data_IF_772588361748
#
_entry.id   IF_772588361748
#
_cell.length_a   1.000
_cell.length_b   1.000
_cell.length_c   1.000
_cell.angle_alpha   90.00
_cell.angle_beta   90.00
_cell.angle_gamma   90.00
#
_symmetry.space_group_name_H-M   'P 1'
#
loop_
_entity.id
_entity.type
_entity.pdbx_description
1 polymer ?
#
# COMPACT_ATOMS: atom_id res chain seq x y z
N UNK A 1 36.86 -27.13 -21.66
CA UNK A 1 35.92 -26.42 -21.10
C UNK A 1 35.86 -25.00 -20.43
N UNK A 2 35.69 -24.45 -21.23
CA UNK A 2 35.87 -22.56 -20.87
C UNK A 2 34.30 -22.12 -19.88
N UNK A 3 35.24 -22.19 -18.84
CA UNK A 3 33.98 -21.28 -17.37
C UNK A 3 34.22 -20.03 -17.71
N UNK A 4 33.10 -19.33 -18.59
CA UNK A 4 32.52 -17.88 -18.68
C UNK A 4 32.73 -17.21 -17.06
N UNK A 5 34.11 -15.95 -17.57
CA UNK A 5 33.99 -15.20 -15.94
C UNK A 5 32.92 -14.58 -15.77
N UNK A 6 33.01 -13.91 -14.63
CA UNK A 6 31.84 -12.93 -14.01
C UNK A 6 31.53 -11.94 -15.04
N UNK A 7 32.00 -10.95 -15.85
CA UNK A 7 31.47 -10.16 -16.82
C UNK A 7 30.55 -10.70 -17.93
N UNK A 8 30.98 -12.39 -18.36
CA UNK A 8 30.37 -12.91 -19.61
C UNK A 8 28.88 -13.32 -18.62
N UNK A 9 29.08 -13.93 -17.27
CA UNK A 9 27.39 -13.91 -16.87
C UNK A 9 26.27 -12.89 -16.79
N UNK A 10 27.05 -11.86 -16.12
CA UNK A 10 26.80 -10.61 -16.02
C UNK A 10 25.92 -9.75 -17.04
N UNK A 11 26.53 -10.08 -18.22
CA UNK A 11 26.02 -9.70 -19.71
C UNK A 11 25.24 -10.58 -19.96
N UNK A 12 25.25 -11.83 -19.81
CA UNK A 12 23.65 -12.97 -19.84
C UNK A 12 22.71 -12.39 -18.99
N UNK A 13 22.64 -12.27 -18.04
CA UNK A 13 21.72 -11.71 -17.47
C UNK A 13 21.40 -10.76 -17.35
N UNK A 14 21.58 -9.76 -17.88
CA UNK A 14 21.40 -8.50 -18.38
C UNK A 14 20.31 -8.27 -19.81
N UNK A 15 21.26 -9.80 -20.41
CA UNK A 15 20.42 -9.91 -21.92
C UNK A 15 19.22 -10.67 -21.53
N UNK A 16 18.73 -11.52 -20.58
CA UNK A 16 17.91 -12.49 -20.11
C UNK A 16 16.89 -11.32 -19.45
N UNK A 17 17.01 -10.37 -18.64
CA UNK A 17 16.21 -8.83 -18.33
C UNK A 17 15.61 -8.46 -19.25
N UNK A 18 16.91 -8.20 -20.34
CA UNK A 18 16.27 -7.84 -21.29
C UNK A 18 15.37 -8.08 -22.56
N UNK A 19 15.11 -9.23 -22.36
CA UNK A 19 13.94 -10.47 -23.58
C UNK A 19 12.85 -10.77 -22.34
N UNK A 20 12.99 -10.44 -20.76
CA UNK A 20 11.92 -10.76 -20.29
C UNK A 20 11.17 -9.51 -20.09
N UNK A 21 12.02 -8.54 -20.08
CA UNK A 21 11.34 -7.09 -19.64
C UNK A 21 10.25 -6.83 -21.16
N UNK A 22 10.01 -7.71 -22.08
CA UNK A 22 9.23 -7.51 -23.00
C UNK A 22 8.05 -8.17 -23.19
N UNK A 23 7.85 -8.82 -21.86
CA UNK A 23 6.03 -9.42 -21.50
C UNK A 23 5.71 -8.54 -20.68
N UNK A 24 5.41 -6.89 -20.92
CA UNK A 24 4.67 -5.82 -20.51
C UNK A 24 3.78 -5.65 -21.74
N UNK A 25 2.55 -5.59 -21.24
CA UNK A 25 1.28 -5.72 -22.65
C UNK A 25 1.52 -4.06 -22.30
N UNK A 26 2.00 -3.68 -24.06
CA UNK A 26 2.34 -2.59 -24.24
C UNK A 26 0.46 -1.85 -24.27
N UNK A 27 0.52 -0.99 -23.79
CA UNK A 27 -1.21 -0.27 -24.30
C UNK A 27 -0.99 0.04 -25.98
N UNK A 28 -0.67 0.32 -26.46
CA UNK A 28 -0.52 0.29 -27.80
C UNK A 28 -1.34 -0.81 -28.64
N UNK A 29 -1.29 -2.17 -28.58
CA UNK A 29 -2.40 -3.29 -28.93
C UNK A 29 -3.47 -2.79 -28.53
N UNK A 30 -4.29 -1.97 -27.42
CA UNK A 30 -5.44 -1.61 -27.95
C UNK A 30 -6.05 -0.18 -28.61
N UNK A 31 -6.00 -0.12 -29.95
CA UNK A 31 -6.14 0.67 -30.96
C UNK A 31 -7.34 1.54 -30.08
N UNK A 32 -7.04 2.56 -29.26
CA UNK A 32 -8.00 3.19 -29.09
C UNK A 32 -7.14 4.77 -29.14
N UNK A 33 -7.52 5.99 -29.95
CA UNK A 33 -6.97 7.26 -29.64
C UNK A 33 -7.15 7.67 -28.31
N UNK A 34 -5.99 8.39 -27.52
CA UNK A 34 -6.14 8.85 -26.06
C UNK A 34 -6.62 9.87 -26.24
N UNK A 35 -8.29 10.05 -25.26
CA UNK A 35 -9.25 11.25 -25.50
C UNK A 35 -8.12 12.09 -25.16
N UNK A 36 -8.06 13.49 -25.08
CA UNK A 36 -7.17 14.40 -25.19
C UNK A 36 -7.85 15.02 -23.55
N UNK A 37 -7.03 15.73 -22.62
CA UNK A 37 -7.14 16.34 -21.16
C UNK A 37 -8.69 17.43 -21.41
N UNK A 38 -9.97 16.92 -21.06
CA UNK A 38 -10.66 17.88 -20.72
C UNK A 38 -10.86 17.94 -19.60
N UNK A 39 -10.68 19.18 -19.09
CA UNK A 39 -10.52 20.36 -17.92
C UNK A 39 -11.88 20.13 -16.71
N UNK A 40 -12.16 18.74 -16.45
CA UNK A 40 -12.69 18.39 -15.47
C UNK A 40 -11.85 18.28 -13.77
N UNK A 41 -11.86 19.49 -13.36
CA UNK A 41 -10.64 20.09 -12.36
C UNK A 41 -10.38 19.05 -11.53
N UNK A 42 -9.23 18.82 -11.29
CA UNK A 42 -8.46 17.93 -10.02
C UNK A 42 -8.79 18.74 -8.95
N UNK A 43 -9.19 18.05 -7.88
CA UNK A 43 -9.78 18.75 -6.90
C UNK A 43 -8.06 19.02 -5.98
N UNK A 44 -7.20 19.99 -6.07
CA UNK A 44 -5.97 20.42 -6.00
C UNK A 44 -6.45 21.20 -4.81
N UNK A 45 -7.10 20.50 -3.65
CA UNK A 45 -7.19 20.91 -2.32
C UNK A 45 -6.16 19.98 -1.78
N UNK A 46 -4.89 20.11 -1.07
CA UNK A 46 -4.18 19.30 -0.44
C UNK A 46 -4.74 19.44 0.43
N UNK A 47 -5.16 18.27 1.67
CA UNK A 47 -5.55 18.50 2.70
C UNK A 47 -4.61 18.98 3.65
N UNK A 48 -4.72 20.24 4.34
CA UNK A 48 -4.28 20.93 5.44
C UNK A 48 -4.69 19.95 6.44
N UNK A 49 -3.10 19.07 6.40
CA UNK A 49 -2.94 18.19 7.70
C UNK A 49 -2.62 19.07 8.99
N UNK A 50 -3.13 19.42 9.71
CA UNK A 50 -2.76 19.93 10.75
C UNK A 50 -1.43 19.40 11.44
N UNK A 51 -1.09 20.70 11.82
CA UNK A 51 0.64 20.36 12.33
C UNK A 51 0.85 19.39 13.35
N UNK A 52 1.08 17.99 13.88
CA UNK A 52 1.34 16.91 14.58
C UNK A 52 1.62 17.46 16.18
N UNK A 53 0.58 17.35 16.95
CA UNK A 53 1.06 18.12 18.37
C UNK A 53 3.05 17.59 18.31
N UNK A 54 3.34 18.68 19.51
CA UNK A 54 4.64 18.40 19.51
C UNK A 54 5.07 17.04 20.63
N UNK A 55 6.04 16.51 20.70
CA UNK A 55 6.59 14.98 20.83
C UNK A 55 6.33 15.62 22.62
N UNK A 56 5.14 15.11 23.46
CA UNK A 56 5.77 15.44 24.76
C UNK A 56 6.98 14.54 25.32
N UNK A 57 7.98 15.43 26.15
CA UNK A 57 9.63 15.07 25.89
C UNK A 57 9.45 15.65 27.27
N UNK A 58 10.55 14.81 28.03
CA UNK A 58 10.90 15.44 29.77
C UNK A 58 11.52 16.89 29.39
N UNK A 59 11.41 17.92 30.49
CA UNK A 59 11.77 19.23 30.72
C UNK A 59 13.35 19.69 30.34
N UNK A 60 13.78 20.21 28.68
CA UNK A 60 15.22 19.85 28.75
C UNK A 60 15.59 19.20 27.52
N UNK A 61 14.44 17.87 27.29
CA UNK A 61 15.26 17.30 26.28
C UNK A 61 14.48 17.87 25.04
N UNK A 62 15.27 17.73 23.96
CA UNK A 62 14.39 18.05 22.32
C UNK A 62 14.40 17.24 21.96
N UNK A 63 13.43 16.60 20.51
CA UNK A 63 13.91 15.51 19.92
C UNK A 63 15.06 15.26 18.95
N UNK A 64 16.05 16.15 18.95
CA UNK A 64 17.46 15.57 18.45
C UNK A 64 18.25 15.35 19.52
N UNK A 65 17.88 15.46 20.86
CA UNK A 65 18.98 14.66 21.77
C UNK A 65 18.40 13.42 22.46
N UNK A 66 17.69 12.63 21.75
CA UNK A 66 17.19 10.90 21.57
C UNK A 66 17.69 10.12 20.81
N UNK A 67 18.39 9.57 21.43
CA UNK A 67 18.87 8.26 20.33
C UNK A 67 17.86 7.43 20.65
N UNK A 68 17.81 6.80 19.01
CA UNK A 68 16.74 5.91 18.18
C UNK A 68 17.84 4.72 17.82
N UNK A 69 17.57 3.53 18.54
CA UNK A 69 18.21 2.53 17.91
C UNK A 69 17.30 1.83 16.95
N UNK A 70 17.93 1.21 15.92
CA UNK A 70 16.57 0.63 14.87
C UNK A 70 17.11 -1.13 14.62
N UNK A 71 16.36 -2.22 14.81
CA UNK A 71 16.41 -3.72 14.15
C UNK A 71 16.69 -3.31 12.86
N UNK A 72 16.89 -4.39 12.22
CA UNK A 72 16.90 -4.99 10.83
C UNK A 72 15.45 -4.76 10.29
N UNK A 73 14.64 -4.24 9.50
CA UNK A 73 13.13 -4.66 8.81
C UNK A 73 12.83 -6.10 8.82
N UNK A 74 11.81 -6.72 9.37
CA UNK A 74 11.33 -7.89 9.31
C UNK A 74 9.98 -7.86 8.28
N UNK A 75 9.90 -8.54 7.00
CA UNK A 75 8.35 -8.57 6.54
C UNK A 75 7.72 -9.65 7.07
N UNK A 76 6.68 -9.36 6.48
CA UNK A 76 5.23 -10.04 6.95
C UNK A 76 5.03 -10.93 5.67
N UNK A 77 3.81 -11.74 5.75
CA UNK A 77 3.15 -12.69 4.75
C UNK A 77 3.55 -11.72 3.69
N UNK A 78 3.87 -12.35 1.99
CA UNK A 78 4.03 -11.42 0.83
C UNK A 78 2.15 -11.35 -0.14
N UNK A 79 1.75 -12.31 0.88
CA UNK A 79 1.01 -12.26 -0.15
C UNK A 79 -0.96 -11.52 0.62
N UNK A 80 -0.93 -10.54 1.46
CA UNK A 80 -2.36 -10.00 2.57
C UNK A 80 -2.55 -9.19 1.10
N UNK A 81 -3.72 -9.37 1.67
CA UNK A 81 -4.68 -8.51 1.05
C UNK A 81 -4.78 -6.85 1.89
N UNK A 82 -3.74 -6.04 0.77
CA UNK A 82 -3.96 -4.32 1.92
C UNK A 82 -4.80 -3.91 1.37
N UNK A 83 -5.39 -3.28 0.05
CA UNK A 83 -6.67 -2.82 -0.58
C UNK A 83 -7.15 -3.51 -1.44
N UNK A 84 -8.61 -3.04 -0.90
CA UNK A 84 -9.64 -3.40 -2.31
C UNK A 84 -9.76 -2.43 -3.21
N UNK A 85 -10.03 -2.29 -4.69
CA UNK A 85 -11.49 -1.57 -5.26
C UNK A 85 -12.09 -2.27 -6.32
N UNK A 86 -13.39 -1.74 -6.14
CA UNK A 86 -14.37 -2.34 -6.60
C UNK A 86 -15.40 -1.69 -7.80
N UNK A 87 -15.28 -2.20 -8.64
CA UNK A 87 -15.98 -1.06 -10.13
C UNK A 87 -16.91 -1.94 -10.46
N UNK A 88 -18.70 -1.23 -10.58
CA UNK A 88 -19.99 -1.65 -10.98
C UNK A 88 -19.39 -0.65 -12.39
N UNK A 89 -20.09 -2.04 -13.66
CA UNK A 89 -20.44 -1.30 -14.97
C UNK A 89 -21.81 -1.09 -14.96
N UNK A 90 -22.45 -0.57 -15.57
CA UNK A 90 -23.45 0.14 -15.34
C UNK A 90 -24.07 0.22 -17.09
N UNK A 91 -24.77 -0.70 -18.07
CA UNK A 91 -25.22 -0.63 -19.53
C UNK A 91 -26.45 0.48 -19.00
N UNK A 92 -26.61 1.67 -19.95
CA UNK A 92 -27.45 2.37 -19.99
C UNK A 92 -28.63 1.83 -20.14
N UNK A 93 -30.38 2.47 -20.01
CA UNK A 93 -31.58 1.88 -19.65
C UNK A 93 -32.11 2.59 -20.87
N UNK A 94 -33.03 1.54 -21.41
CA UNK A 94 -33.95 2.19 -22.46
C UNK A 94 -35.01 3.76 -22.21
N UNK A 95 -34.42 4.77 -23.01
CA UNK A 95 -34.34 5.74 -22.80
C UNK A 95 -33.14 6.63 -22.67
N UNK A 96 -32.43 6.41 -22.44
CA UNK A 96 -31.15 6.68 -22.14
C UNK A 96 -30.06 6.69 -23.78
N UNK A 97 -30.09 7.97 -23.63
CA UNK A 97 -29.26 7.98 -25.34
C UNK A 97 -28.06 7.62 -25.58
N UNK A 98 -28.06 6.21 -26.44
CA UNK A 98 -26.52 5.61 -26.64
C UNK A 98 -25.94 6.02 -28.10
N UNK A 99 -25.18 6.37 -28.51
CA UNK A 99 -24.59 7.18 -29.84
C UNK A 99 -24.43 8.59 -29.95
N UNK A 100 -23.82 9.22 -29.29
CA UNK A 100 -23.13 10.29 -29.89
C UNK A 100 -21.41 9.84 -29.91
N UNK A 101 -21.45 8.40 -30.42
CA UNK A 101 -20.10 8.31 -30.70
C UNK A 101 -19.45 7.81 -29.00
N UNK A 102 -19.78 8.10 -27.89
CA UNK A 102 -19.18 8.09 -26.70
C UNK A 102 -20.22 7.75 -25.52
N UNK A 103 -21.28 6.71 -25.60
CA UNK A 103 -22.22 6.62 -24.41
C UNK A 103 -21.28 5.91 -23.00
N UNK A 104 -21.54 7.25 -22.43
CA UNK A 104 -20.61 7.06 -21.18
C UNK A 104 -21.43 5.91 -20.17
N UNK A 105 -20.48 4.64 -20.00
CA UNK A 105 -21.01 3.76 -19.17
C UNK A 105 -20.50 4.59 -17.65
N UNK A 106 -21.88 4.38 -16.80
CA UNK A 106 -21.48 5.09 -15.65
C UNK A 106 -21.05 3.80 -14.39
N UNK A 107 -19.72 3.95 -14.31
CA UNK A 107 -19.19 3.35 -13.52
C UNK A 107 -18.87 3.81 -12.12
N UNK A 108 -19.24 3.35 -11.52
CA UNK A 108 -19.33 3.24 -9.92
C UNK A 108 -18.01 2.36 -9.28
N UNK A 109 -17.60 3.97 -8.66
CA UNK A 109 -16.18 3.10 -7.87
C UNK A 109 -15.80 2.81 -6.14
N UNK A 110 -15.65 2.32 -5.67
CA UNK A 110 -15.31 2.11 -4.05
C UNK A 110 -13.68 1.37 -3.93
N UNK A 111 -13.27 2.44 -3.27
CA UNK A 111 -11.42 2.20 -2.84
C UNK A 111 -12.11 1.71 -1.12
N UNK A 112 -11.24 0.57 -1.04
CA UNK A 112 -10.61 0.94 0.44
C UNK A 112 -9.42 0.08 1.07
N UNK A 113 -8.96 1.17 1.86
CA UNK A 113 -7.27 0.14 2.24
C UNK A 113 -7.58 -0.85 3.42
N UNK A 114 -7.40 -2.37 3.71
CA UNK A 114 -8.02 -2.98 4.77
C UNK A 114 -6.66 -2.97 5.67
N UNK A 115 -5.51 -2.35 5.41
CA UNK A 115 -4.38 -2.33 6.46
C UNK A 115 -3.91 -1.15 6.59
N UNK A 116 -3.50 -0.31 7.37
CA UNK A 116 -3.21 0.86 7.89
C UNK A 116 -1.74 1.12 6.81
N UNK A 117 -1.42 2.01 6.23
CA UNK A 117 -0.45 2.56 5.72
C UNK A 117 1.22 2.41 7.10
N UNK A 118 0.57 3.03 8.03
CA UNK A 118 1.27 2.30 8.84
C UNK A 118 0.83 2.49 10.39
N UNK A 119 1.42 2.04 11.37
CA UNK A 119 1.17 1.81 12.98
C UNK A 119 2.12 1.90 13.70
N UNK A 120 1.86 2.18 15.28
CA UNK A 120 2.91 2.18 15.81
C UNK A 120 2.06 1.38 17.06
N UNK A 121 3.22 0.32 17.81
CA UNK A 121 2.64 -0.28 18.53
C UNK A 121 4.26 -0.28 19.54
N UNK A 122 3.71 0.40 20.60
CA UNK A 122 4.62 0.23 22.51
C UNK A 122 5.00 -0.89 22.80
N UNK A 123 6.22 -1.28 22.98
CA UNK A 123 5.95 -2.98 24.10
C UNK A 123 5.28 -2.55 25.87
N UNK A 124 4.30 -3.38 25.73
CA UNK A 124 3.95 -3.03 27.29
C UNK A 124 5.09 -3.76 27.81
N UNK A 125 5.42 -2.74 29.17
CA UNK A 125 6.46 -3.32 30.30
C UNK A 125 6.55 -4.66 30.65
N UNK A 126 7.19 -5.07 29.94
CA UNK A 126 7.93 -6.64 29.96
C UNK A 126 9.48 -6.95 30.29
N UNK A 127 9.25 -7.93 31.16
CA UNK A 127 10.00 -8.64 32.38
C UNK A 127 11.83 -8.18 31.75
N UNK A 128 11.93 -7.60 30.31
CA UNK A 128 13.32 -7.26 30.21
C UNK A 128 14.33 -6.49 30.97
N UNK A 129 15.74 -6.44 30.85
CA UNK A 129 16.44 -5.75 31.78
C UNK A 129 16.12 -3.77 31.54
N UNK A 130 15.06 -3.48 30.81
CA UNK A 130 15.12 -2.15 30.51
C UNK A 130 13.16 -2.07 31.56
N UNK A 131 13.67 -1.53 32.68
CA UNK A 131 13.02 -1.16 33.70
C UNK A 131 12.30 -0.15 33.38
N UNK A 132 12.12 0.70 32.19
CA UNK A 132 10.97 1.64 31.96
C UNK A 132 10.75 1.88 31.29
N UNK A 133 9.55 1.83 30.44
CA UNK A 133 8.81 2.23 29.35
C UNK A 133 7.68 3.27 29.64
N UNK A 134 8.18 4.23 28.60
CA UNK A 134 7.42 5.23 29.08
C UNK A 134 6.08 5.44 27.77
N UNK A 135 5.26 5.71 28.39
CA UNK A 135 4.01 5.67 26.91
C UNK A 135 4.68 6.77 25.91
N UNK A 136 4.40 6.86 24.57
CA UNK A 136 4.85 7.58 23.92
C UNK A 136 3.60 8.22 23.28
N UNK A 137 3.39 9.27 23.95
CA UNK A 137 2.21 9.97 24.05
C UNK A 137 3.03 11.70 23.18
N UNK A 138 2.00 12.49 22.37
CA UNK A 138 0.59 11.48 21.66
C UNK A 138 0.84 10.34 20.73
N UNK A 139 0.82 9.30 20.39
CA UNK A 139 1.18 8.25 19.49
C UNK A 139 1.31 8.62 18.33
N UNK A 140 0.90 9.66 17.67
CA UNK A 140 0.49 10.11 16.48
C UNK A 140 1.48 11.17 15.93
N UNK A 141 1.96 11.60 16.86
CA UNK A 141 3.24 12.39 17.11
C UNK A 141 4.45 11.93 16.76
N UNK A 142 4.61 10.57 17.93
CA UNK A 142 5.51 9.70 17.78
C UNK A 142 5.61 8.52 16.70
N UNK A 143 4.66 8.58 15.78
CA UNK A 143 4.56 7.50 14.72
C UNK A 143 5.19 8.61 13.94
N UNK A 144 4.86 9.53 13.77
CA UNK A 144 5.21 10.28 12.72
C UNK A 144 6.73 11.12 12.77
N UNK A 145 7.14 11.22 13.81
CA UNK A 145 8.28 11.31 14.17
C UNK A 145 9.20 10.07 13.85
N UNK A 146 8.93 8.72 14.71
CA UNK A 146 9.76 7.70 14.20
C UNK A 146 9.77 7.12 12.78
N UNK A 147 8.64 7.36 12.05
CA UNK A 147 8.24 7.06 10.57
C UNK A 147 9.41 8.16 10.39
N UNK A 148 9.44 9.57 10.16
CA UNK A 148 10.39 10.36 9.60
C UNK A 148 12.05 9.49 9.96
N UNK A 149 12.57 9.74 10.89
CA UNK A 149 14.00 9.18 11.29
C UNK A 149 14.47 7.58 10.34
N UNK A 150 13.29 6.65 10.27
CA UNK A 150 13.64 5.69 9.79
C UNK A 150 13.61 6.03 8.39
N UNK A 151 12.83 6.74 7.54
CA UNK A 151 13.36 7.06 6.67
C UNK A 151 14.30 8.04 6.27
N UNK A 152 14.45 8.78 6.92
CA UNK A 152 15.98 9.83 6.98
C UNK A 152 17.08 9.29 7.08
N UNK A 153 17.40 7.81 7.60
CA UNK A 153 18.33 6.67 8.28
C UNK A 153 18.08 5.78 7.02
N UNK A 154 18.02 6.23 6.22
CA UNK A 154 17.79 4.88 4.79
C UNK A 154 17.37 3.44 5.31
N UNK A 155 16.64 3.20 6.14
CA UNK A 155 16.13 1.85 6.81
C UNK A 155 15.25 1.46 5.87
N UNK A 156 14.33 1.95 5.47
CA UNK A 156 12.95 1.85 4.95
C UNK A 156 13.16 2.60 3.58
N UNK A 157 12.77 2.27 2.52
CA UNK A 157 12.25 3.41 1.27
C UNK A 157 11.68 5.02 1.79
N UNK A 158 11.72 5.82 0.93
CA UNK A 158 10.98 6.94 1.65
C UNK A 158 9.59 6.77 1.11
N UNK A 159 9.01 6.04 0.42
CA UNK A 159 7.42 5.93 0.27
C UNK A 159 7.04 4.69 1.66
N UNK A 160 7.85 3.98 2.41
CA UNK A 160 7.27 3.11 3.39
C UNK A 160 6.38 3.88 4.36
N UNK A 161 5.16 3.36 4.73
CA UNK A 161 4.14 4.14 5.19
C UNK A 161 3.32 4.97 4.82
N UNK A 162 2.91 5.09 3.47
CA UNK A 162 2.00 6.06 2.40
C UNK A 162 0.86 5.02 2.08
N UNK A 163 -0.07 5.69 1.37
CA UNK A 163 -1.22 5.11 1.24
C UNK A 163 -1.04 4.42 -0.23
N UNK A 164 -1.69 3.29 -0.45
CA UNK A 164 -1.31 2.63 -1.51
C UNK A 164 -2.52 3.48 -2.77
N UNK A 165 -1.41 3.64 -4.08
CA UNK A 165 -1.98 4.27 -4.99
C UNK A 165 -2.84 3.13 -6.13
N UNK A 166 -4.15 3.28 -5.65
CA UNK A 166 -4.75 2.30 -6.43
C UNK A 166 -5.16 3.05 -8.38
N UNK A 167 -4.79 2.33 -8.97
CA UNK A 167 -4.81 2.10 -10.10
C UNK A 167 -5.74 2.08 -11.19
N UNK A 168 -6.60 3.16 -11.75
CA UNK A 168 -7.71 2.85 -12.80
C UNK A 168 -7.30 1.34 -13.82
N UNK A 169 -8.08 0.76 -14.24
CA UNK A 169 -8.44 -0.07 -15.40
C UNK A 169 -9.36 0.54 -15.67
N UNK A 170 -9.26 0.75 -17.32
CA UNK A 170 -10.90 0.55 -18.07
C UNK A 170 -11.03 -0.65 -18.99
N UNK A 171 -12.32 -1.01 -17.80
CA UNK A 171 -12.71 -2.50 -18.61
C UNK A 171 -13.55 -2.41 -20.05
N UNK A 172 -13.05 -3.21 -21.28
CA UNK A 172 -13.48 -3.53 -22.15
C UNK A 172 -14.95 -3.81 -21.71
N UNK A 173 -15.87 -2.77 -22.95
CA UNK A 173 -17.10 -3.05 -22.38
C UNK A 173 -18.25 -3.29 -23.50
N UNK A 174 -19.19 -4.48 -22.73
CA UNK A 174 -20.46 -5.01 -23.65
C UNK A 174 -21.06 -5.77 -22.85
N UNK A 175 -21.27 -5.58 -21.38
CA UNK A 175 -21.88 -6.10 -20.61
C UNK A 175 -22.35 -5.38 -18.71
N UNK A 176 -23.49 -5.65 -18.38
CA UNK A 176 -23.00 -5.44 -17.10
C UNK A 176 -22.39 -6.35 -15.95
N UNK A 177 -21.06 -5.56 -15.19
CA UNK A 177 -20.42 -6.29 -14.82
C UNK A 177 -19.58 -5.42 -13.60
N UNK A 178 -19.85 -6.48 -12.36
CA UNK A 178 -18.97 -6.01 -11.16
C UNK A 178 -17.48 -6.68 -11.38
N UNK A 179 -16.42 -5.90 -11.47
CA UNK A 179 -15.23 -5.91 -11.24
C UNK A 179 -14.79 -5.70 -9.60
N UNK A 180 -13.56 -6.60 -9.13
CA UNK A 180 -13.07 -6.50 -7.79
C UNK A 180 -11.38 -6.36 -7.71
N UNK A 181 -10.36 -5.47 -7.87
CA UNK A 181 -9.42 -5.10 -8.11
C UNK A 181 -8.57 -5.66 -6.44
N UNK A 182 -8.12 -6.64 -6.21
CA UNK A 182 -7.12 -6.59 -4.78
C UNK A 182 -5.54 -6.07 -5.21
N UNK A 183 -5.42 -5.62 -4.24
CA UNK A 183 -3.60 -5.13 -4.21
C UNK A 183 -2.93 -6.07 -2.65
N UNK A 184 -2.30 -6.89 -3.43
CA UNK A 184 -1.26 -8.33 -2.83
C UNK A 184 0.03 -7.33 -2.34
N UNK A 185 0.10 -7.65 -1.37
CA UNK A 185 1.70 -7.50 -0.64
C UNK A 185 2.37 -7.95 0.93
N UNK A 186 3.21 -7.38 1.48
CA UNK A 186 3.16 -7.33 3.15
C UNK A 186 3.44 -6.30 3.46
N UNK A 187 3.27 -6.38 5.06
CA UNK A 187 3.92 -5.46 5.97
C UNK A 187 5.02 -5.67 6.18
N UNK A 188 6.10 -4.58 6.84
CA UNK A 188 7.07 -4.83 7.39
C UNK A 188 7.41 -4.16 8.39
N UNK A 189 7.72 -4.89 9.62
CA UNK A 189 7.87 -4.64 11.06
C UNK A 189 9.26 -4.23 11.41
N UNK A 190 9.05 -2.95 12.31
CA UNK A 190 11.14 -2.39 12.16
C UNK A 190 11.34 -2.11 13.84
N UNK A 191 11.44 -2.91 14.66
CA UNK A 191 11.86 -2.71 16.25
C UNK A 191 12.45 -1.59 16.27
N UNK A 192 12.43 -0.50 17.55
CA UNK A 192 13.15 0.31 18.21
C UNK A 192 13.30 0.30 19.78
N UNK A 193 14.39 1.16 19.80
CA UNK A 193 14.79 1.03 21.26
C UNK A 193 14.67 2.79 21.78
N UNK A 194 14.20 3.47 22.45
CA UNK A 194 14.49 4.96 22.64
C UNK A 194 15.00 5.01 24.16
N UNK A 195 16.36 5.70 23.84
CA UNK A 195 17.25 6.22 24.76
C UNK A 195 16.66 7.94 25.22
N UNK A 196 16.58 8.03 26.31
CA UNK A 196 16.75 9.36 26.19
C UNK A 196 17.61 10.55 26.54
N UNK A 197 17.44 11.66 26.49
CA UNK A 197 18.65 12.73 26.49
C UNK A 197 19.44 12.54 27.69
N UNK A 198 18.82 11.63 28.94
CA UNK A 198 20.01 11.85 30.14
C UNK A 198 21.09 9.98 29.88
N UNK A 199 20.96 9.58 28.82
CA UNK A 199 21.29 8.13 28.30
C UNK A 199 20.68 7.23 28.92
N UNK A 200 19.48 7.40 29.68
CA UNK A 200 18.31 6.40 29.78
C UNK A 200 17.47 5.64 28.93
N UNK A 201 17.82 4.26 28.86
CA UNK A 201 16.27 3.38 28.34
C UNK A 201 14.91 4.15 28.75
N UNK A 202 14.44 4.51 27.46
CA UNK A 202 12.39 5.27 27.71
C UNK A 202 11.78 4.23 27.10
N UNK A 203 11.77 3.52 26.25
CA UNK A 203 10.51 2.77 25.13
C UNK A 203 11.44 2.08 24.37
N UNK A 204 10.25 1.09 24.09
CA UNK A 204 10.97 0.37 22.80
C UNK A 204 9.22 -0.24 22.45
N UNK A 205 9.48 -0.46 21.09
CA UNK A 205 8.45 -1.08 20.48
C UNK A 205 8.59 -1.71 19.00
N UNK A 206 7.57 -1.32 18.44
CA UNK A 206 7.44 -1.78 16.56
C UNK A 206 6.71 -0.46 15.78
N UNK A 207 7.69 0.10 14.61
CA UNK A 207 6.77 0.84 14.09
C UNK A 207 6.35 -0.31 12.65
N UNK A 208 5.00 -0.92 12.16
CA UNK A 208 4.82 -1.81 10.98
C UNK A 208 4.45 -0.76 10.09
N UNK A 209 4.52 -1.15 8.62
CA UNK A 209 3.73 -0.70 7.71
C UNK A 209 3.88 -1.06 5.97
N UNK A 210 3.30 -0.21 5.57
CA UNK A 210 3.39 -1.25 4.19
C UNK A 210 4.68 -0.21 3.15
N UNK A 211 5.48 -0.81 2.41
CA UNK A 211 6.01 -0.41 1.26
C UNK A 211 5.32 -0.84 0.10
N UNK A 212 4.44 0.53 -0.62
CA UNK A 212 3.80 0.64 -1.73
C UNK A 212 4.71 -0.08 -3.52
N UNK A 213 5.66 -0.07 -2.96
CA UNK A 213 6.65 -0.01 -4.28
C UNK A 213 7.09 -1.76 -3.84
N UNK A 214 6.86 -2.22 -2.90
CA UNK A 214 6.94 -4.51 -2.86
C UNK A 214 5.63 -4.13 -2.43
N UNK A 215 4.32 -4.07 -2.99
CA UNK A 215 3.70 -5.14 -3.28
C UNK A 215 3.72 -6.25 -4.24
N UNK A 216 2.84 -7.33 -4.03
CA UNK A 216 3.51 -8.54 -4.65
C UNK A 216 2.78 -8.93 -5.79
N UNK A 217 1.56 -7.96 -6.05
CA UNK A 217 1.08 -7.40 -7.33
C UNK A 217 -0.47 -6.85 -6.96
N UNK A 218 -1.01 -6.88 -8.38
CA UNK A 218 -2.80 -6.64 -8.00
C UNK A 218 -3.55 -8.25 -8.55
N UNK A 219 -4.33 -8.23 -8.27
CA UNK A 219 -5.50 -9.54 -8.90
C UNK A 219 -6.75 -9.00 -9.31
N UNK A 220 -7.22 -9.18 -9.80
CA UNK A 220 -8.42 -8.97 -10.68
C UNK A 220 -9.62 -9.98 -10.73
N UNK A 221 -10.38 -9.87 -10.25
CA UNK A 221 -12.17 -10.68 -10.74
C UNK A 221 -13.35 -10.17 -10.79
N UNK A 222 -13.34 -10.61 -12.17
CA UNK A 222 -14.49 -10.54 -12.61
C UNK A 222 -15.98 -10.88 -11.29
N UNK A 223 -16.50 -10.27 -10.99
CA UNK A 223 -17.73 -11.93 -10.27
C UNK A 223 -19.11 -12.04 -11.34
N UNK A 224 -19.22 -13.18 -10.75
CA UNK A 224 -20.49 -13.85 -11.43
C UNK A 224 -19.85 -14.78 -12.76
N UNK A 225 -18.57 -14.43 -12.81
CA UNK A 225 -18.03 -15.68 -13.84
C UNK A 225 -16.87 -16.10 -13.33
N UNK A 226 -17.13 -17.71 -13.29
CA UNK A 226 -15.87 -18.66 -12.79
C UNK A 226 -14.70 -18.23 -12.79
N UNK A 227 -13.41 -17.98 -12.12
CA UNK A 227 -12.43 -17.72 -12.21
C UNK A 227 -11.89 -19.28 -12.84
N UNK A 228 -10.84 -18.66 -14.16
CA UNK A 228 -10.11 -19.57 -14.71
C UNK A 228 -8.89 -20.10 -13.83
N UNK A 229 -8.44 -21.40 -14.07
CA UNK A 229 -6.83 -21.58 -13.99
C UNK A 229 -6.07 -20.89 -13.69
N UNK A 230 -6.08 -19.75 -13.75
CA UNK A 230 -5.10 -18.51 -13.57
C UNK A 230 -5.48 -17.53 -12.52
N UNK A 231 -6.51 -17.57 -11.63
CA UNK A 231 -6.63 -16.96 -10.95
C UNK A 231 -6.15 -17.39 -9.15
N UNK A 232 -4.62 -17.61 -9.06
CA UNK A 232 -4.30 -18.20 -7.96
C UNK A 232 -4.99 -17.05 -6.93
N UNK A 233 -5.03 -17.04 -5.93
CA UNK A 233 -6.08 -16.20 -4.94
C UNK A 233 -7.37 -15.76 -4.98
N UNK A 234 -8.24 -16.55 -5.69
CA UNK A 234 -9.44 -15.94 -5.66
C UNK A 234 -10.25 -15.78 -4.55
N UNK A 235 -9.82 -16.61 -3.72
CA UNK A 235 -10.39 -16.62 -2.41
C UNK A 235 -10.27 -15.28 -1.74
N UNK A 236 -9.32 -14.81 -1.57
CA UNK A 236 -9.29 -13.34 -1.13
C UNK A 236 -10.16 -12.59 -1.49
N UNK A 237 -10.24 -12.48 -2.93
CA UNK A 237 -11.42 -11.11 -3.29
C UNK A 237 -13.35 -11.82 -4.00
N UNK A 238 -13.29 -13.27 -3.53
CA UNK A 238 -14.98 -13.64 -3.45
C UNK A 238 -15.86 -13.00 -2.47
N UNK A 239 -15.18 -12.13 -0.81
CA UNK A 239 -16.10 -11.84 -0.46
C UNK A 239 -16.72 -10.58 -0.70
N UNK A 240 -15.53 -9.86 -1.41
CA UNK A 240 -16.17 -8.36 -1.96
C UNK A 240 -16.92 -8.50 -3.58
N UNK A 241 -17.07 -9.71 -3.70
CA UNK A 241 -18.06 -9.89 -5.26
C UNK A 241 -19.81 -9.81 -4.56
N UNK A 242 -20.06 -10.13 -3.28
CA UNK A 242 -21.49 -10.25 -3.23
C UNK A 242 -22.49 -8.34 -2.94
N UNK A 243 -23.57 -8.38 -3.45
CA UNK A 243 -23.71 -6.64 -3.28
C UNK A 243 -23.93 -6.19 -2.24
N UNK A 244 -23.04 -5.37 -1.77
CA UNK A 244 -22.70 -4.34 -0.51
C UNK A 244 -21.46 -4.69 0.48
N UNK A 245 -20.72 -3.64 -0.10
CA UNK A 245 -19.23 -4.11 0.08
C UNK A 245 -19.60 -2.93 1.39
N UNK A 246 -19.82 -2.65 2.60
CA UNK A 246 -20.02 -2.37 3.82
C UNK A 246 -19.59 -4.13 4.78
N UNK A 247 -18.63 -4.59 4.51
CA UNK A 247 -18.33 -5.74 5.71
C UNK A 247 -17.30 -4.80 6.64
N UNK A 248 -17.86 -4.73 7.88
CA UNK A 248 -17.66 -4.58 8.98
C UNK A 248 -16.35 -5.36 9.20
N UNK A 249 -15.14 -4.42 9.28
CA UNK A 249 -13.87 -5.52 9.52
C UNK A 249 -13.23 -4.63 11.37
N UNK A 250 -14.19 -4.85 12.80
CA UNK A 250 -13.37 -4.51 13.45
C UNK A 250 -14.96 -4.62 15.16
N UNK A 251 -14.90 -6.03 14.84
CA UNK A 251 -15.72 -6.34 16.70
C UNK A 251 -15.29 -8.20 16.61
N UNK A 252 -14.35 -8.44 17.16
CA UNK A 252 -14.33 -10.10 17.63
C UNK A 252 -14.93 -10.24 19.08
N UNK A 253 -15.61 -10.61 19.69
CA UNK A 253 -16.52 -11.14 20.36
C UNK A 253 -16.39 -10.38 22.17
#
# INVERSE_FOLDING_TARGET
MIRPGRPVCVALAAAAVALLSGCVYDVSDYGLETPGPTDAGSPTATPVVDEPPALDLPAGCAPADLSIDWAQPVVGAADQLLAVRVMQVRIPGPGEQPGLGSTPQSVTRTDTELVPPFGLAVDAAGDGSATVVDQLTPDPAWAGYLLGDLRDRDIVPPRFGRSIQLVSFDPVLDRAARYVIGYLGATQAVRFDVTGCDGTFRSSGALTGIDPMRYGGAVLLECGVPPGDQYDRWDLLEPYCADGAAGAAGTEP
#
